data_IF_082165846012
#
_entry.id   IF_082165846012
#
_cell.length_a   1.000
_cell.length_b   1.000
_cell.length_c   1.000
_cell.angle_alpha   90.00
_cell.angle_beta   90.00
_cell.angle_gamma   90.00
#
_symmetry.space_group_name_H-M   'P 1'
#
loop_
_entity.id
_entity.type
_entity.pdbx_description
1 polymer ?
#
# COMPACT_ATOMS: atom_id res chain seq x y z
N UNK A 1 51.48 -84.29 28.55
CA UNK A 1 50.39 -84.17 27.11
C UNK A 1 49.52 -83.13 27.33
N UNK A 2 49.45 -81.85 26.55
CA UNK A 2 48.61 -81.24 27.15
C UNK A 2 48.51 -80.10 27.92
N UNK A 3 48.48 -78.47 26.90
CA UNK A 3 48.63 -77.50 26.82
C UNK A 3 47.91 -76.36 27.66
N UNK A 4 48.59 -75.68 28.58
CA UNK A 4 47.88 -74.68 29.26
C UNK A 4 48.14 -72.92 28.66
N UNK A 5 46.84 -72.49 28.17
CA UNK A 5 46.74 -71.67 27.75
C UNK A 5 46.55 -70.29 28.81
N UNK A 6 47.26 -69.64 28.66
CA UNK A 6 47.25 -68.03 29.86
C UNK A 6 46.21 -67.69 29.17
N UNK A 7 45.18 -67.06 29.51
CA UNK A 7 44.56 -65.70 29.16
C UNK A 7 45.35 -64.46 29.89
N UNK A 8 45.81 -64.15 28.74
CA UNK A 8 45.70 -62.26 29.99
C UNK A 8 44.21 -61.50 29.52
N UNK A 9 43.84 -60.97 31.30
CA UNK A 9 42.86 -60.03 30.76
C UNK A 9 43.00 -58.61 30.08
N UNK A 10 42.82 -57.87 29.48
CA UNK A 10 43.09 -56.23 28.87
C UNK A 10 42.01 -56.25 29.80
N UNK A 11 42.07 -55.08 30.77
CA UNK A 11 40.93 -53.96 30.89
C UNK A 11 40.98 -52.96 30.09
N UNK A 12 39.89 -52.97 28.85
CA UNK A 12 39.81 -51.71 28.26
C UNK A 12 38.67 -50.80 29.34
N UNK A 13 39.30 -49.50 29.19
CA UNK A 13 39.20 -48.56 29.99
C UNK A 13 38.19 -47.63 28.93
N UNK A 14 36.93 -48.26 29.30
CA UNK A 14 36.07 -46.96 28.32
C UNK A 14 35.97 -45.40 28.81
N UNK A 15 36.59 -44.69 28.13
CA UNK A 15 36.22 -42.97 28.63
C UNK A 15 35.17 -42.90 27.62
N UNK A 16 34.51 -42.89 28.31
CA UNK A 16 32.79 -42.03 28.12
C UNK A 16 33.24 -40.47 27.85
N UNK A 17 33.15 -40.57 26.87
CA UNK A 17 33.33 -38.48 26.69
C UNK A 17 31.90 -37.69 26.14
N UNK A 18 31.20 -37.59 27.01
CA UNK A 18 30.17 -36.79 27.15
C UNK A 18 30.48 -35.57 26.78
N UNK A 19 29.96 -35.46 25.26
CA UNK A 19 30.22 -34.20 24.68
C UNK A 19 28.82 -33.49 24.87
N UNK A 20 28.93 -32.79 25.95
CA UNK A 20 27.59 -31.92 26.28
C UNK A 20 27.52 -30.71 24.94
N UNK A 21 26.69 -31.18 23.82
CA UNK A 21 26.54 -30.26 22.95
C UNK A 21 25.29 -29.18 23.33
N UNK A 22 26.21 -28.12 23.88
CA UNK A 22 25.25 -26.64 24.58
C UNK A 22 24.61 -26.45 23.06
N UNK A 23 23.80 -26.48 22.97
CA UNK A 23 22.26 -26.11 21.88
C UNK A 23 22.57 -24.36 22.72
N UNK A 24 23.58 -23.34 22.02
CA UNK A 24 23.15 -21.79 22.56
C UNK A 24 22.05 -22.00 21.38
N UNK A 25 20.53 -21.78 21.82
CA UNK A 25 19.69 -21.26 21.68
C UNK A 25 19.95 -19.74 21.78
N UNK A 26 20.16 -19.29 19.82
CA UNK A 26 20.42 -17.78 19.43
C UNK A 26 18.93 -17.83 20.05
N UNK A 27 18.56 -16.89 21.14
CA UNK A 27 17.79 -16.00 21.49
C UNK A 27 17.92 -15.13 20.29
N UNK A 28 16.46 -15.24 19.46
CA UNK A 28 16.61 -14.60 18.42
C UNK A 28 16.03 -13.34 19.33
N UNK A 29 16.96 -11.78 19.00
CA UNK A 29 16.11 -11.39 19.51
C UNK A 29 14.69 -10.89 18.91
N UNK A 30 13.94 -10.54 19.55
CA UNK A 30 12.75 -10.18 19.00
C UNK A 30 12.90 -8.83 19.10
N UNK A 31 12.49 -8.57 17.96
CA UNK A 31 12.28 -7.14 17.05
C UNK A 31 10.97 -6.47 17.08
N UNK A 32 11.09 -5.88 18.43
CA UNK A 32 9.41 -5.15 18.59
C UNK A 32 9.30 -4.21 18.14
N UNK A 33 8.30 -4.55 17.15
CA UNK A 33 7.36 -3.47 16.51
C UNK A 33 6.86 -2.21 17.57
N UNK A 34 7.61 -0.92 16.84
CA UNK A 34 7.37 0.11 17.67
C UNK A 34 6.51 1.37 17.31
N UNK A 35 6.23 0.92 15.85
CA UNK A 35 5.59 2.00 15.53
C UNK A 35 5.35 1.21 13.68
N UNK A 36 3.83 1.82 13.12
CA UNK A 36 3.82 1.64 11.80
C UNK A 36 2.83 3.07 11.20
N UNK A 37 3.43 3.17 9.63
CA UNK A 37 3.01 4.46 8.89
C UNK A 37 2.68 3.37 7.94
N UNK A 38 1.11 3.48 7.67
CA UNK A 38 0.57 2.88 6.47
C UNK A 38 0.09 4.08 5.47
N UNK A 39 -0.08 3.54 4.03
CA UNK A 39 -0.65 4.27 2.79
C UNK A 39 -1.39 3.59 2.28
N UNK A 40 -2.70 3.91 1.97
CA UNK A 40 -3.93 2.94 1.22
C UNK A 40 -3.76 3.75 0.09
N UNK A 41 -4.35 2.86 -1.58
CA UNK A 41 -4.89 3.28 -2.25
C UNK A 41 -6.72 3.43 -2.04
N UNK A 42 -7.31 4.00 -2.40
CA UNK A 42 -9.01 4.27 -2.06
C UNK A 42 -9.29 2.73 -2.27
N UNK A 43 -10.52 2.11 -2.23
CA UNK A 43 -11.41 1.24 -2.15
C UNK A 43 -11.73 1.65 -3.64
N UNK A 44 -12.81 0.81 -4.02
CA UNK A 44 -13.20 0.43 -5.38
C UNK A 44 -14.25 1.24 -5.72
N UNK A 45 -14.29 1.66 -6.85
CA UNK A 45 -14.67 3.50 -7.00
C UNK A 45 -15.44 3.19 -8.25
N UNK A 46 -16.65 4.49 -8.82
CA UNK A 46 -17.50 4.63 -10.18
C UNK A 46 -16.38 5.17 -10.71
N UNK A 47 -16.76 5.37 -11.96
CA UNK A 47 -15.46 5.98 -12.76
C UNK A 47 -15.73 7.16 -12.73
N UNK A 48 -14.77 8.07 -13.35
CA UNK A 48 -14.72 9.24 -13.70
C UNK A 48 -15.45 10.21 -14.91
N UNK A 49 -15.24 9.19 -15.99
CA UNK A 49 -15.79 9.46 -17.51
C UNK A 49 -17.31 8.28 -17.83
N UNK A 50 -17.28 8.70 -18.91
CA UNK A 50 -18.22 7.45 -19.68
C UNK A 50 -17.63 7.03 -20.96
N UNK A 51 -18.23 5.97 -21.43
CA UNK A 51 -17.89 5.55 -22.61
C UNK A 51 -18.87 5.75 -23.88
N UNK A 52 -19.33 6.55 -24.92
CA UNK A 52 -20.00 7.89 -25.66
C UNK A 52 -21.21 6.73 -25.85
N UNK A 53 -20.31 5.77 -26.76
CA UNK A 53 -21.75 4.91 -27.38
C UNK A 53 -22.42 3.53 -26.47
N UNK A 54 -21.52 3.56 -25.13
CA UNK A 54 -22.38 2.68 -23.70
C UNK A 54 -22.89 3.22 -22.55
N UNK A 55 -23.44 3.93 -22.65
CA UNK A 55 -23.36 5.68 -21.76
C UNK A 55 -23.94 4.83 -20.56
N UNK A 56 -23.20 4.88 -19.27
CA UNK A 56 -24.10 4.01 -18.26
C UNK A 56 -24.39 5.52 -17.26
N UNK A 57 -25.65 5.74 -16.28
CA UNK A 57 -25.74 7.08 -16.12
C UNK A 57 -24.84 6.96 -14.61
N UNK A 58 -23.64 7.26 -14.32
CA UNK A 58 -23.00 7.41 -13.04
C UNK A 58 -23.02 9.52 -12.45
N UNK A 59 -23.90 10.08 -13.54
CA UNK A 59 -23.68 11.64 -12.92
C UNK A 59 -23.47 12.23 -11.57
N UNK A 60 -23.98 11.26 -10.69
CA UNK A 60 -24.42 12.02 -9.59
C UNK A 60 -23.33 11.01 -8.62
N UNK A 61 -22.35 9.76 -9.48
CA UNK A 61 -21.85 9.00 -8.35
C UNK A 61 -20.22 9.17 -9.08
N UNK A 62 -20.04 10.20 -10.01
CA UNK A 62 -18.78 9.82 -10.66
C UNK A 62 -17.35 10.18 -9.55
N UNK A 63 -16.78 8.73 -9.71
CA UNK A 63 -15.77 8.98 -9.34
C UNK A 63 -16.03 8.53 -7.19
N UNK A 64 -17.06 8.20 -6.92
CA UNK A 64 -17.18 8.29 -5.43
C UNK A 64 -17.01 6.19 -5.24
N UNK A 65 -16.73 6.13 -3.79
CA UNK A 65 -16.55 4.80 -3.43
C UNK A 65 -17.84 3.94 -3.32
N UNK A 66 -17.63 2.78 -3.96
CA UNK A 66 -18.93 2.27 -4.01
C UNK A 66 -18.78 1.04 -3.07
N UNK A 67 -20.04 0.47 -1.92
CA UNK A 67 -19.79 -0.41 -1.25
C UNK A 67 -18.53 -1.76 -1.16
N UNK A 68 -18.07 -2.02 -2.58
CA UNK A 68 -16.85 -3.26 -2.73
C UNK A 68 -15.63 -2.31 -2.07
N UNK A 69 -15.47 -1.54 -2.37
CA UNK A 69 -14.36 -0.72 -1.99
C UNK A 69 -14.52 0.34 -0.47
N UNK A 70 -15.63 -0.13 0.40
CA UNK A 70 -15.88 0.35 1.51
C UNK A 70 -15.19 -1.36 2.48
N UNK A 71 -15.97 -2.73 1.38
CA UNK A 71 -15.28 -3.54 2.27
C UNK A 71 -14.15 -4.12 2.09
N UNK A 72 -13.29 -3.43 1.26
CA UNK A 72 -12.08 -3.52 0.57
C UNK A 72 -11.28 -3.28 2.00
N UNK A 73 -11.66 -1.69 2.43
CA UNK A 73 -10.50 -1.12 3.13
C UNK A 73 -11.41 -1.62 4.70
N UNK A 74 -12.46 -1.92 5.09
CA UNK A 74 -13.13 -2.82 6.19
C UNK A 74 -11.99 -3.89 6.28
N UNK A 75 -11.95 -4.51 5.54
CA UNK A 75 -10.93 -5.84 5.48
C UNK A 75 -9.46 -6.07 5.96
N UNK A 76 -9.22 -4.30 5.72
CA UNK A 76 -7.37 -4.05 5.65
C UNK A 76 -7.36 -3.74 7.16
N UNK A 77 -8.75 -3.00 8.00
CA UNK A 77 -8.52 -2.57 9.39
C UNK A 77 -8.92 -3.42 9.75
N UNK A 78 -9.38 -4.66 9.52
CA UNK A 78 -9.95 -5.74 10.60
C UNK A 78 -8.51 -7.02 10.62
N UNK A 79 -7.64 -6.74 9.31
CA UNK A 79 -6.24 -7.65 9.86
C UNK A 79 -5.39 -6.49 10.13
N UNK A 80 -5.60 -5.19 10.21
CA UNK A 80 -4.54 -4.32 11.07
C UNK A 80 -5.34 -4.45 12.66
N UNK A 81 -6.64 -4.82 12.88
CA UNK A 81 -6.64 -4.83 14.08
C UNK A 81 -6.41 -5.95 14.95
N UNK A 82 -6.19 -7.34 14.05
CA UNK A 82 -5.92 -8.52 14.58
C UNK A 82 -4.26 -8.44 14.62
N UNK A 83 -3.30 -7.90 13.92
CA UNK A 83 -2.11 -7.57 13.67
C UNK A 83 -1.34 -6.89 14.81
N UNK A 84 -2.31 -5.48 14.68
CA UNK A 84 -1.46 -4.56 15.73
C UNK A 84 -2.09 -4.16 17.32
N UNK A 85 -3.43 -4.77 17.07
CA UNK A 85 -4.05 -4.59 18.44
C UNK A 85 -3.45 -5.63 19.29
N UNK A 86 -4.22 -7.34 18.38
CA UNK A 86 -4.23 -8.50 18.79
C UNK A 86 -2.80 -9.46 19.39
N UNK A 87 -1.92 -9.07 18.00
CA UNK A 87 -0.76 -10.42 18.27
C UNK A 87 0.30 -9.30 18.27
N UNK A 88 0.59 -7.91 17.95
CA UNK A 88 1.28 -7.27 18.42
C UNK A 88 1.77 -6.34 19.35
N UNK A 89 0.36 -6.14 19.92
CA UNK A 89 0.08 -5.11 21.35
C UNK A 89 0.61 -4.18 20.63
N UNK A 90 1.00 -3.29 19.61
CA UNK A 90 1.38 -2.03 19.10
C UNK A 90 0.44 -0.80 19.66
N UNK A 91 -1.03 -1.18 19.20
CA UNK A 91 -2.27 -0.43 19.76
C UNK A 91 -2.71 -1.01 20.90
N UNK A 92 -3.41 0.38 21.45
CA UNK A 92 -4.17 -0.23 23.00
C UNK A 92 -5.71 -0.79 21.86
N UNK A 93 -6.31 -1.78 22.36
CA UNK A 93 -7.92 -1.85 22.23
C UNK A 93 -8.58 -0.78 22.50
N UNK A 94 -8.74 -0.17 23.09
CA UNK A 94 -9.60 1.65 22.83
C UNK A 94 -8.43 2.16 22.46
N UNK A 95 -9.31 2.91 21.19
CA UNK A 95 -8.75 3.98 20.80
C UNK A 95 -8.19 5.23 22.08
N UNK A 96 -7.37 5.74 20.89
CA UNK A 96 -6.29 7.29 21.93
C UNK A 96 -6.04 7.68 21.04
N UNK A 97 -6.09 9.24 20.74
CA UNK A 97 -5.74 10.01 19.93
C UNK A 97 -3.72 10.07 19.65
N UNK A 98 -3.42 9.98 20.72
CA UNK A 98 -2.43 10.06 21.03
C UNK A 98 -1.02 9.45 20.32
N UNK A 99 -1.87 7.77 20.18
CA UNK A 99 -1.26 6.60 19.50
C UNK A 99 -1.62 6.80 18.07
N UNK A 100 -2.24 7.17 17.26
CA UNK A 100 -3.13 7.20 16.26
C UNK A 100 -3.26 8.65 15.42
N UNK A 101 -2.78 8.65 13.96
CA UNK A 101 -2.71 9.85 13.67
C UNK A 101 -3.11 9.54 11.99
N UNK A 102 -4.51 10.05 11.35
CA UNK A 102 -5.23 9.80 10.33
C UNK A 102 -4.81 10.62 9.35
N UNK A 103 -4.62 10.66 8.20
CA UNK A 103 -4.77 12.07 6.72
C UNK A 103 -5.24 11.14 6.10
N UNK A 104 -6.37 12.20 4.72
CA UNK A 104 -6.37 11.87 3.80
C UNK A 104 -6.44 12.92 2.56
N UNK A 105 -6.25 12.42 1.43
CA UNK A 105 -6.29 13.45 0.19
C UNK A 105 -7.62 14.22 0.22
N UNK A 106 -8.29 15.06 0.04
CA UNK A 106 -9.39 16.12 0.09
C UNK A 106 -10.60 15.04 -0.70
N UNK A 107 -10.82 14.07 -0.49
CA UNK A 107 -11.93 13.69 -1.93
C UNK A 107 -12.86 12.52 -1.02
N UNK A 108 -13.96 12.68 -1.30
CA UNK A 108 -14.73 11.85 -0.64
C UNK A 108 -14.83 10.04 -0.85
N UNK A 109 -13.82 10.29 -1.72
CA UNK A 109 -13.58 8.30 -1.94
C UNK A 109 -12.46 7.36 -0.85
N UNK A 110 -11.52 8.92 -0.67
CA UNK A 110 -10.34 8.67 0.00
C UNK A 110 -10.96 8.83 1.78
N UNK A 111 -11.69 10.16 2.00
CA UNK A 111 -12.08 9.68 3.66
C UNK A 111 -13.24 8.78 3.73
N UNK A 112 -14.16 8.35 2.73
CA UNK A 112 -14.56 7.15 3.38
C UNK A 112 -13.81 5.66 2.95
N UNK A 113 -13.22 5.55 2.80
CA UNK A 113 -12.45 4.49 2.45
C UNK A 113 -11.31 5.10 3.51
N UNK A 114 -10.91 5.64 4.36
CA UNK A 114 -10.40 5.84 5.77
C UNK A 114 -11.20 5.68 6.69
N UNK A 115 -12.55 6.15 6.92
CA UNK A 115 -13.75 6.00 8.23
C UNK A 115 -13.94 4.14 7.34
N UNK A 116 -13.58 3.52 6.41
CA UNK A 116 -14.23 2.17 6.38
C UNK A 116 -12.74 1.27 7.31
N UNK A 117 -11.92 1.52 6.78
CA UNK A 117 -10.79 1.45 7.51
C UNK A 117 -10.58 1.44 9.35
N UNK A 118 -10.85 2.65 9.37
CA UNK A 118 -11.02 2.75 10.74
C UNK A 118 -12.11 2.16 11.87
N UNK A 119 -13.24 1.60 10.91
CA UNK A 119 -14.43 0.71 11.09
C UNK A 119 -13.97 -0.54 11.64
N UNK A 120 -12.68 -1.25 10.68
CA UNK A 120 -12.12 -2.24 10.87
C UNK A 120 -11.16 -2.46 11.73
N UNK A 121 -10.22 -1.41 11.84
CA UNK A 121 -9.52 -1.27 12.94
C UNK A 121 -9.85 -0.92 14.57
N UNK A 122 -11.06 -0.19 14.61
CA UNK A 122 -11.77 -0.14 16.07
C UNK A 122 -13.10 -0.67 15.78
N UNK A 123 -13.69 -2.07 15.64
CA UNK A 123 -15.22 -2.06 15.60
C UNK A 123 -16.18 -2.00 16.61
N UNK A 124 -17.49 -2.11 16.00
CA UNK A 124 -18.27 -2.05 16.72
C UNK A 124 -17.94 -2.69 18.19
N UNK A 125 -18.40 -1.83 19.67
CA UNK A 125 -17.89 -2.17 20.52
C UNK A 125 -16.62 -1.84 21.37
N UNK A 126 -15.98 -1.20 20.58
CA UNK A 126 -14.48 -0.67 21.13
C UNK A 126 -14.93 0.99 21.61
N UNK A 127 -15.86 1.46 21.56
CA UNK A 127 -16.07 3.07 21.46
C UNK A 127 -16.55 3.28 23.16
N UNK A 128 -16.30 4.31 23.70
CA UNK A 128 -16.27 5.05 24.82
C UNK A 128 -17.96 4.56 25.42
N UNK A 129 -17.47 4.72 26.88
CA UNK A 129 -18.52 4.56 27.82
C UNK A 129 -19.30 5.95 28.41
N UNK A 130 -20.48 6.23 29.03
CA UNK A 130 -20.89 7.17 29.48
C UNK A 130 -20.35 6.85 31.11
N UNK A 131 -20.34 8.16 31.97
CA UNK A 131 -19.93 7.53 33.44
C UNK A 131 -21.05 6.65 33.87
N UNK A 132 -21.97 6.44 33.74
CA UNK A 132 -23.22 5.44 34.27
C UNK A 132 -22.89 4.13 33.70
N UNK A 133 -21.70 3.81 32.94
CA UNK A 133 -21.72 2.63 31.70
C UNK A 133 -22.44 2.02 30.76
N UNK A 134 -23.34 3.78 30.21
CA UNK A 134 -23.97 2.97 29.17
C UNK A 134 -22.85 3.33 27.97
N UNK A 135 -23.01 3.13 26.57
CA UNK A 135 -22.89 3.53 25.43
C UNK A 135 -22.94 4.83 25.06
N UNK A 136 -22.21 5.81 24.57
CA UNK A 136 -21.61 6.96 24.44
C UNK A 136 -22.63 7.06 22.90
N UNK A 137 -21.83 6.03 22.30
CA UNK A 137 -22.76 5.93 20.71
C UNK A 137 -23.56 4.66 20.62
N UNK A 138 -24.54 4.60 19.81
CA UNK A 138 -25.28 3.21 19.14
C UNK A 138 -24.01 2.44 18.96
N UNK A 139 -24.36 1.07 19.55
CA UNK A 139 -23.31 -0.22 19.24
C UNK A 139 -21.89 0.06 19.77
N UNK A 140 -21.60 0.87 21.01
CA UNK A 140 -20.69 1.74 21.05
C UNK A 140 -19.61 1.67 19.85
N UNK A 141 -20.18 2.66 18.97
CA UNK A 141 -19.16 3.20 18.15
C UNK A 141 -18.03 4.11 18.26
N UNK A 142 -17.04 3.97 17.38
CA UNK A 142 -15.71 4.99 17.75
C UNK A 142 -15.24 6.12 16.71
N UNK A 143 -15.67 7.07 17.27
CA UNK A 143 -15.13 8.17 15.82
C UNK A 143 -13.68 8.36 16.23
N UNK A 144 -13.11 8.62 14.65
CA UNK A 144 -11.72 8.41 14.84
C UNK A 144 -11.34 9.80 13.92
N UNK A 145 -10.62 10.93 14.64
CA UNK A 145 -10.51 12.08 13.45
C UNK A 145 -9.97 11.84 12.33
N UNK A 146 -9.96 12.34 11.20
CA UNK A 146 -9.83 12.33 9.51
C UNK A 146 -9.47 13.84 9.56
N UNK A 147 -7.92 13.82 9.20
CA UNK A 147 -7.37 15.37 8.72
C UNK A 147 -7.07 15.17 7.35
N UNK A 148 -8.45 16.23 6.45
CA UNK A 148 -7.62 16.26 5.14
C UNK A 148 -6.55 17.07 4.78
N UNK A 149 -5.91 16.51 3.35
CA UNK A 149 -4.78 17.18 3.15
C UNK A 149 -5.26 17.77 1.34
N UNK A 150 -5.27 19.14 1.53
CA UNK A 150 -5.51 19.86 0.04
C UNK A 150 -4.90 19.41 -1.00
N UNK A 151 -6.21 19.10 -1.95
CA UNK A 151 -6.30 18.29 -3.27
C UNK A 151 -4.52 19.48 -4.02
N UNK A 152 -4.38 19.92 -4.11
CA UNK A 152 -3.25 20.91 -4.63
C UNK A 152 -2.10 20.70 -3.69
N UNK A 153 -2.11 19.92 -2.82
CA UNK A 153 -0.92 19.24 -1.95
C UNK A 153 0.12 17.83 -2.92
N UNK A 154 0.92 18.22 -2.99
CA UNK A 154 1.88 16.99 -3.44
C UNK A 154 2.03 16.16 -2.19
N UNK A 155 1.66 16.11 -1.41
CA UNK A 155 1.86 15.04 0.18
C UNK A 155 1.01 13.52 -0.23
N UNK A 156 0.32 13.87 -0.72
CA UNK A 156 -0.49 12.31 -0.60
C UNK A 156 -1.43 12.43 -2.07
N UNK A 157 -1.22 13.10 -3.18
CA UNK A 157 -1.13 13.58 -4.30
C UNK A 157 -0.26 14.07 -5.45
N UNK A 158 -0.56 13.45 -6.71
CA UNK A 158 0.38 14.50 -7.81
C UNK A 158 -0.08 15.83 -8.02
N UNK A 159 1.62 16.58 -7.53
CA UNK A 159 1.45 17.58 -7.55
C UNK A 159 0.79 18.00 -9.00
N UNK A 160 -0.61 18.83 -8.64
CA UNK A 160 -1.49 19.44 -9.71
C UNK A 160 -0.93 21.21 -9.19
N UNK A 161 -1.13 21.68 -10.41
CA UNK A 161 -1.74 21.33 -12.50
C UNK A 161 -0.49 20.97 -12.70
N UNK A 162 0.83 21.18 -12.41
CA UNK A 162 1.90 20.88 -13.18
C UNK A 162 2.07 19.07 -13.72
N UNK A 163 1.35 18.17 -13.19
CA UNK A 163 1.05 17.11 -13.55
C UNK A 163 1.34 16.50 -14.92
N UNK A 164 0.14 17.04 -15.83
CA UNK A 164 0.58 17.30 -16.97
C UNK A 164 2.11 17.45 -17.98
N UNK A 165 2.62 18.85 -17.39
CA UNK A 165 3.51 18.68 -17.94
C UNK A 165 4.98 18.34 -17.26
N UNK A 166 4.91 17.72 -16.11
CA UNK A 166 5.85 16.53 -16.26
C UNK A 166 5.71 15.43 -16.84
N UNK A 167 4.45 14.96 -16.46
CA UNK A 167 4.56 13.59 -17.87
C UNK A 167 4.84 13.95 -19.23
N UNK A 168 4.88 15.07 -19.74
CA UNK A 168 5.29 15.78 -20.88
C UNK A 168 6.46 15.93 -21.07
N UNK A 169 7.26 16.54 -20.24
CA UNK A 169 9.07 17.20 -20.37
C UNK A 169 10.10 15.54 -19.60
N UNK A 170 9.14 14.54 -18.96
CA UNK A 170 9.84 13.23 -18.41
C UNK A 170 9.54 11.61 -18.96
N UNK A 171 8.34 11.75 -19.79
CA UNK A 171 7.36 10.11 -19.79
C UNK A 171 7.30 10.94 -21.40
N UNK A 172 6.26 10.94 -21.67
CA UNK A 172 5.89 11.12 -22.72
C UNK A 172 6.71 11.00 -24.45
N UNK A 173 7.56 11.82 -24.41
CA UNK A 173 8.64 11.73 -25.12
C UNK A 173 9.85 10.51 -25.26
N UNK A 174 9.49 9.49 -24.28
CA UNK A 174 10.38 8.08 -23.98
C UNK A 174 10.26 7.31 -25.10
N UNK A 175 11.57 7.01 -25.61
CA UNK A 175 11.34 5.96 -26.52
C UNK A 175 10.13 4.81 -26.27
N UNK A 176 10.33 4.29 -25.48
CA UNK A 176 8.89 2.90 -24.95
C UNK A 176 8.09 3.54 -24.89
N UNK A 177 7.60 4.55 -25.06
CA UNK A 177 6.09 5.18 -24.62
C UNK A 177 5.94 5.16 -25.80
N UNK A 178 6.69 6.23 -26.78
CA UNK A 178 6.24 6.39 -27.98
C UNK A 178 6.05 5.19 -29.30
N UNK A 179 6.69 4.53 -28.77
CA UNK A 179 6.72 3.13 -29.37
C UNK A 179 5.39 2.30 -29.16
N UNK A 180 5.06 2.45 -27.63
CA UNK A 180 3.95 1.56 -27.58
C UNK A 180 2.65 2.32 -27.98
N UNK A 181 2.85 3.30 -28.00
CA UNK A 181 1.58 4.13 -28.94
C UNK A 181 1.79 3.96 -30.35
N UNK A 182 2.81 4.03 -31.18
CA UNK A 182 2.85 3.41 -32.54
C UNK A 182 2.44 2.11 -32.98
N UNK A 183 3.15 1.31 -31.75
CA UNK A 183 2.68 -0.39 -31.98
C UNK A 183 0.68 -0.77 -32.02
N UNK A 184 -0.19 0.70 -31.00
CA UNK A 184 -1.25 0.03 -31.07
C UNK A 184 -1.95 0.80 -31.51
N UNK A 185 -1.49 1.82 -32.45
CA UNK A 185 -2.13 3.47 -33.59
C UNK A 185 -3.23 2.40 -33.85
N UNK A 186 -3.45 1.55 -34.62
CA UNK A 186 -4.33 0.70 -35.35
C UNK A 186 -5.44 0.42 -34.21
N UNK A 187 -5.44 -0.39 -33.19
CA UNK A 187 -6.58 -0.28 -32.21
C UNK A 187 -6.60 0.71 -31.48
N UNK A 188 -6.03 2.16 -31.48
CA UNK A 188 -6.42 3.27 -30.86
C UNK A 188 -7.65 3.67 -31.70
N UNK A 189 -7.56 3.37 -33.37
CA UNK A 189 -8.29 4.45 -34.06
C UNK A 189 -10.06 3.20 -34.03
N UNK A 190 -9.27 1.98 -34.11
CA UNK A 190 -10.77 0.95 -33.89
C UNK A 190 -11.43 1.09 -32.91
N UNK A 191 -10.82 1.63 -31.35
CA UNK A 191 -11.48 1.55 -30.43
C UNK A 191 -12.29 2.72 -30.22
N UNK A 192 -11.47 3.79 -31.03
CA UNK A 192 -12.64 5.34 -30.90
C UNK A 192 -13.43 5.22 -31.55
N UNK A 193 -13.50 4.37 -33.20
CA UNK A 193 -14.53 4.23 -33.64
C UNK A 193 -16.03 3.37 -32.82
N UNK A 194 -15.46 2.46 -32.10
CA UNK A 194 -16.22 1.48 -31.20
C UNK A 194 -16.88 2.38 -30.25
N UNK A 195 -16.42 2.73 -29.01
CA UNK A 195 -16.60 3.38 -28.12
C UNK A 195 -16.83 4.58 -28.55
N UNK A 196 -16.83 5.47 -29.46
CA UNK A 196 -17.49 7.21 -29.77
C UNK A 196 -16.29 8.14 -28.89
N UNK A 197 -15.38 7.42 -28.03
CA UNK A 197 -14.32 8.29 -27.33
C UNK A 197 -13.20 8.42 -28.22
N UNK A 198 -12.86 9.61 -27.88
CA UNK A 198 -11.56 9.87 -28.60
C UNK A 198 -10.46 9.31 -28.25
N UNK A 199 -9.69 8.73 -28.87
CA UNK A 199 -8.72 7.70 -28.38
C UNK A 199 -7.31 8.04 -29.59
N UNK A 200 -5.83 9.06 -29.56
CA UNK A 200 -5.19 9.26 -30.46
C UNK A 200 -3.94 8.93 -29.78
N UNK A 201 -3.75 8.38 -28.14
CA UNK A 201 -2.24 8.11 -27.03
C UNK A 201 -3.47 6.78 -26.70
N UNK A 202 -1.67 6.93 -25.23
CA UNK A 202 -2.03 6.10 -24.33
C UNK A 202 -2.76 7.05 -23.23
N UNK A 203 -2.76 8.10 -23.01
CA UNK A 203 -3.49 8.85 -22.03
C UNK A 203 -5.24 8.97 -22.16
N UNK A 204 -5.56 8.78 -23.62
CA UNK A 204 -6.77 8.82 -23.98
C UNK A 204 -7.76 6.86 -23.57
N UNK A 205 -6.54 6.00 -23.81
CA UNK A 205 -6.44 4.87 -23.76
C UNK A 205 -6.67 4.69 -21.75
N UNK A 206 -6.05 5.50 -21.06
CA UNK A 206 -6.17 5.29 -19.69
C UNK A 206 -8.00 6.35 -19.26
N UNK A 207 -8.45 7.15 -19.95
CA UNK A 207 -9.73 7.37 -19.33
C UNK A 207 -10.66 5.95 -19.89
N UNK A 208 -10.87 5.37 -21.58
CA UNK A 208 -11.79 4.43 -21.22
C UNK A 208 -11.48 3.07 -20.62
N UNK A 209 -9.89 3.01 -20.02
CA UNK A 209 -9.75 2.06 -19.68
C UNK A 209 -10.61 2.16 -18.10
N UNK A 210 -10.49 3.55 -17.48
CA UNK A 210 -10.94 3.41 -16.04
C UNK A 210 -12.47 3.21 -16.15
N UNK A 211 -13.27 3.60 -17.11
CA UNK A 211 -14.50 2.55 -17.43
C UNK A 211 -14.60 1.49 -17.57
N UNK A 212 -13.91 0.87 -18.43
CA UNK A 212 -14.16 -0.91 -18.85
C UNK A 212 -13.58 -1.14 -17.38
N UNK A 213 -13.15 -0.74 -16.71
CA UNK A 213 -12.33 -1.59 -14.86
C UNK A 213 -13.34 -1.23 -14.11
N UNK A 214 -14.78 -0.58 -14.19
CA UNK A 214 -15.52 -0.30 -12.75
C UNK A 214 -16.40 -1.51 -13.67
N UNK A 215 -16.87 -1.40 -15.19
CA UNK A 215 -17.70 -2.36 -15.65
C UNK A 215 -17.49 -3.62 -15.32
N UNK A 216 -16.08 -4.26 -15.44
CA UNK A 216 -15.74 -5.29 -15.27
C UNK A 216 -15.49 -5.82 -13.85
N UNK A 217 -16.05 -4.88 -12.95
CA UNK A 217 -15.43 -5.41 -11.22
C UNK A 217 -17.13 -5.25 -10.93
N UNK A 218 -18.22 -4.55 -11.64
CA UNK A 218 -19.82 -4.34 -11.26
C UNK A 218 -20.64 -5.68 -12.19
N UNK A 219 -19.82 -6.24 -13.13
CA UNK A 219 -20.18 -7.36 -14.00
C UNK A 219 -21.21 -6.34 -14.82
N UNK A 220 -21.05 -5.15 -15.11
CA UNK A 220 -21.61 -4.53 -16.35
C UNK A 220 -21.26 -5.10 -18.04
N UNK A 221 -21.92 -5.12 -19.14
CA UNK A 221 -21.65 -5.96 -19.96
C UNK A 221 -20.92 -4.79 -20.69
N UNK A 222 -19.97 -5.63 -21.87
CA UNK A 222 -18.87 -4.71 -22.85
C UNK A 222 -19.50 -3.32 -24.13
N UNK A 223 -19.20 -2.55 -23.95
CA UNK A 223 -20.16 -2.44 -24.90
C UNK A 223 -20.14 -2.87 -26.72
N UNK A 224 -20.90 -2.76 -27.12
CA UNK A 224 -21.46 -3.25 -28.72
C UNK A 224 -20.28 -3.09 -29.09
N UNK A 225 -19.86 -4.34 -30.13
CA UNK A 225 -18.66 -4.58 -31.17
C UNK A 225 -17.16 -4.20 -30.27
N UNK A 226 -17.31 -3.81 -28.74
CA UNK A 226 -15.93 -4.58 -28.32
C UNK A 226 -15.44 -5.42 -27.80
N UNK A 227 -14.48 -6.78 -27.97
CA UNK A 227 -14.57 -7.75 -27.86
C UNK A 227 -13.82 -7.65 -25.97
N UNK A 228 -13.98 -9.07 -25.51
CA UNK A 228 -12.94 -9.77 -24.36
C UNK A 228 -11.38 -9.39 -24.31
N UNK A 229 -10.86 -9.50 -25.78
CA UNK A 229 -9.50 -9.83 -26.18
C UNK A 229 -8.91 -8.02 -26.16
N UNK A 230 -10.03 -7.14 -26.54
CA UNK A 230 -9.89 -5.57 -26.90
C UNK A 230 -9.99 -5.28 -25.13
N UNK A 231 -10.92 -5.35 -24.47
CA UNK A 231 -10.85 -4.91 -22.96
C UNK A 231 -9.85 -5.39 -22.05
N UNK A 232 -9.14 -6.68 -22.72
CA UNK A 232 -7.82 -7.46 -21.96
C UNK A 232 -6.87 -6.19 -22.19
N UNK A 233 -6.33 -6.19 -23.75
CA UNK A 233 -5.70 -5.48 -24.40
C UNK A 233 -5.66 -3.94 -23.65
N UNK A 234 -7.03 -3.07 -23.45
CA UNK A 234 -6.71 -1.76 -22.96
C UNK A 234 -6.64 -1.53 -21.57
N UNK A 235 -6.94 -2.76 -20.86
CA UNK A 235 -6.59 -2.69 -19.26
C UNK A 235 -4.92 -2.97 -19.06
N UNK A 236 -4.64 -3.91 -19.64
CA UNK A 236 -3.09 -3.59 -19.60
C UNK A 236 -1.91 -2.77 -19.87
N UNK A 237 -2.46 -2.06 -21.34
CA UNK A 237 -1.97 -0.72 -21.71
C UNK A 237 -2.25 0.33 -20.56
N UNK A 238 -3.60 0.59 -19.65
CA UNK A 238 -3.74 0.98 -18.94
C UNK A 238 -2.76 1.23 -17.65
N UNK A 239 -2.84 0.04 -17.33
CA UNK A 239 -1.99 -0.35 -16.40
C UNK A 239 -0.52 0.09 -16.31
N UNK A 240 -0.09 -0.85 -17.44
CA UNK A 240 1.23 -0.78 -17.88
C UNK A 240 1.33 0.88 -17.96
N UNK A 241 0.84 1.89 -18.79
CA UNK A 241 1.37 3.12 -18.55
C UNK A 241 1.27 3.66 -17.33
N UNK A 242 -0.11 3.81 -16.43
CA UNK A 242 -0.19 4.65 -15.15
C UNK A 242 1.39 4.41 -14.60
N UNK A 243 2.01 2.74 -14.56
CA UNK A 243 2.67 2.13 -13.73
C UNK A 243 4.43 2.81 -14.72
N UNK A 244 4.30 3.36 -15.35
CA UNK A 244 5.61 3.66 -16.48
C UNK A 244 5.89 5.27 -16.68
N UNK A 245 4.78 5.83 -16.08
CA UNK A 245 4.82 7.17 -15.35
C UNK A 245 5.46 7.52 -14.36
N UNK A 246 5.62 6.64 -13.24
CA UNK A 246 6.36 6.82 -12.11
C UNK A 246 7.77 5.72 -12.00
N UNK A 247 8.25 5.65 -13.01
CA UNK A 247 9.07 4.53 -13.15
C UNK A 247 10.77 5.20 -12.44
N UNK A 248 10.37 6.05 -13.18
CA UNK A 248 12.18 7.35 -12.87
C UNK A 248 11.99 7.69 -11.18
N UNK A 249 13.32 7.92 -11.05
CA UNK A 249 13.19 8.52 -9.37
C UNK A 249 13.32 10.06 -9.28
N UNK A 250 13.08 10.41 -10.85
CA UNK A 250 13.46 12.00 -11.21
C UNK A 250 11.41 12.49 -10.83
N UNK A 251 10.60 11.77 -11.55
CA UNK A 251 9.42 11.87 -11.45
C UNK A 251 8.92 11.84 -10.26
N UNK A 252 9.01 10.58 -9.74
CA UNK A 252 8.41 9.54 -8.23
C UNK A 252 9.16 10.36 -7.29
N UNK A 253 10.25 11.48 -7.55
CA UNK A 253 10.56 12.48 -6.10
C UNK A 253 9.39 14.02 -6.78
N UNK A 254 9.36 14.11 -7.41
CA UNK A 254 8.67 15.14 -7.81
C UNK A 254 7.21 14.83 -7.12
N UNK A 255 6.58 13.79 -6.93
CA UNK A 255 5.17 13.21 -7.25
C UNK A 255 5.01 12.94 -5.71
N UNK A 256 6.05 12.00 -5.03
CA UNK A 256 5.93 11.42 -3.81
C UNK A 256 6.88 11.57 -2.66
N UNK A 257 8.41 12.61 -3.04
CA UNK A 257 9.08 13.36 -2.10
C UNK A 257 8.63 13.78 -0.77
N UNK A 258 7.75 14.40 -1.23
CA UNK A 258 7.28 15.18 0.04
C UNK A 258 6.65 14.18 1.08
N UNK A 259 5.96 13.20 0.48
CA UNK A 259 5.01 12.49 1.30
C UNK A 259 6.35 11.43 2.19
N UNK A 260 7.17 10.69 0.92
CA UNK A 260 8.51 10.25 1.83
C UNK A 260 9.14 10.82 2.99
N UNK A 261 9.35 12.12 2.63
CA UNK A 261 10.20 12.83 3.52
C UNK A 261 9.26 13.15 4.73
N UNK A 262 7.54 12.81 5.15
CA UNK A 262 6.89 13.43 5.62
C UNK A 262 6.81 11.68 6.62
N UNK A 263 6.88 10.81 6.04
CA UNK A 263 7.02 9.05 6.91
C UNK A 263 8.44 9.48 7.21
N UNK A 264 9.01 9.35 6.97
CA UNK A 264 10.74 9.32 7.75
C UNK A 264 10.97 10.49 8.63
N UNK A 265 9.92 11.87 8.64
CA UNK A 265 9.56 13.00 9.89
C UNK A 265 8.82 11.95 10.86
N UNK A 266 8.48 11.02 10.67
CA UNK A 266 6.87 10.60 11.45
C UNK A 266 7.83 9.49 12.27
N UNK A 267 8.91 8.71 11.55
CA UNK A 267 9.77 7.56 11.73
C UNK A 267 10.66 8.43 13.09
N UNK A 268 11.68 9.20 12.60
CA UNK A 268 11.81 9.89 13.48
C UNK A 268 11.63 10.52 14.42
N UNK A 269 10.69 11.17 14.39
CA UNK A 269 9.81 11.83 15.74
C UNK A 269 9.55 10.39 16.85
N UNK A 270 9.20 9.57 16.22
CA UNK A 270 8.96 8.39 17.13
C UNK A 270 10.11 7.51 17.65
N UNK A 271 11.29 7.55 17.21
CA UNK A 271 12.52 7.57 17.35
C UNK A 271 13.26 8.31 18.79
N UNK A 272 12.84 9.25 18.62
CA UNK A 272 13.45 10.71 18.99
C UNK A 272 12.31 10.61 20.64
N UNK A 273 11.51 9.64 20.84
CA UNK A 273 10.29 9.82 21.72
C UNK A 273 9.85 11.97 21.87
N UNK A 274 9.69 12.07 20.57
CA UNK A 274 9.01 13.79 20.85
C UNK A 274 7.42 13.43 20.33
N UNK A 275 6.94 12.18 19.75
CA UNK A 275 5.53 12.05 20.10
C UNK A 275 5.50 10.49 20.41
N UNK A 276 4.34 10.39 20.74
CA UNK A 276 4.18 9.16 21.13
C UNK A 276 3.49 8.02 20.08
N UNK A 277 3.65 8.30 19.08
CA UNK A 277 2.75 8.00 17.37
C UNK A 277 2.85 6.67 17.43
N UNK A 278 2.17 5.44 17.17
CA UNK A 278 2.21 4.36 16.95
C UNK A 278 1.96 4.30 15.72
N UNK A 279 1.07 4.58 15.09
CA UNK A 279 0.06 4.52 13.59
C UNK A 279 -0.13 5.77 12.94
N UNK A 280 0.41 5.74 12.01
CA UNK A 280 -0.18 7.25 11.05
C UNK A 280 -0.41 6.81 9.99
N UNK A 281 -1.63 7.05 9.69
CA UNK A 281 -2.42 6.38 8.01
C UNK A 281 -2.47 7.35 7.57
N UNK A 282 -2.48 7.57 6.18
CA UNK A 282 -2.11 7.94 4.96
C UNK A 282 -3.34 7.45 3.83
N UNK A 283 -4.33 7.73 4.00
CA UNK A 283 -5.37 7.68 2.91
C UNK A 283 -5.13 8.26 1.25
N UNK A 284 -5.06 8.26 0.53
CA UNK A 284 -4.68 8.38 -0.83
C UNK A 284 -5.20 7.74 -2.03
N UNK A 285 -4.32 7.71 -3.24
CA UNK A 285 -4.73 7.29 -4.60
C UNK A 285 -3.51 5.97 -4.94
N UNK A 286 -3.65 5.64 -6.00
CA UNK A 286 -2.70 4.68 -6.96
C UNK A 286 -1.25 5.75 -7.49
N UNK A 287 -1.47 6.85 -7.49
CA UNK A 287 -0.70 8.06 -7.81
C UNK A 287 0.37 8.49 -6.34
N UNK A 288 -0.52 7.89 -5.17
CA UNK A 288 0.51 8.14 -4.21
C UNK A 288 1.34 6.52 -3.80
N UNK A 289 0.78 5.91 -4.77
CA UNK A 289 1.34 4.41 -3.93
C UNK A 289 2.65 4.39 -4.78
N UNK A 290 2.30 4.51 -6.13
CA UNK A 290 3.39 4.29 -7.48
C UNK A 290 4.55 4.83 -7.54
N UNK A 291 4.64 6.28 -6.78
CA UNK A 291 6.07 6.86 -6.79
C UNK A 291 6.54 6.44 -5.31
N UNK A 292 5.63 6.41 -4.69
CA UNK A 292 6.70 5.60 -2.84
C UNK A 292 7.16 4.02 -3.63
N UNK A 293 6.73 3.68 -4.31
CA UNK A 293 7.63 1.76 -4.42
C UNK A 293 8.71 2.26 -5.42
N UNK A 294 8.61 3.19 -6.33
CA UNK A 294 10.03 3.65 -7.21
C UNK A 294 10.80 4.34 -6.33
N UNK A 295 10.74 5.25 -4.92
CA UNK A 295 11.81 5.44 -4.43
C UNK A 295 11.88 5.08 -3.08
N UNK A 296 11.48 3.69 -2.69
CA UNK A 296 12.04 2.66 -2.15
C UNK A 296 12.92 1.89 -2.90
N UNK A 297 12.93 1.52 -4.08
CA UNK A 297 13.72 1.01 -5.12
C UNK A 297 12.86 -0.45 -5.44
N UNK A 298 11.79 -0.19 -5.47
CA UNK A 298 10.50 -1.52 -5.57
C UNK A 298 9.44 -0.71 -6.90
N UNK A 299 10.27 -0.68 -8.06
CA UNK A 299 9.03 0.31 -9.19
C UNK A 299 8.26 -0.64 -9.33
N UNK A 300 6.84 -0.13 -9.32
CA UNK A 300 5.84 -1.54 -9.63
C UNK A 300 5.45 -1.62 -11.03
N UNK A 301 5.35 -2.49 -11.82
CA UNK A 301 5.48 -3.18 -13.33
C UNK A 301 3.68 -2.50 -13.80
N UNK A 302 3.01 -2.25 -12.82
CA UNK A 302 1.67 -2.52 -12.93
C UNK A 302 0.90 -1.60 -12.11
N UNK A 303 -0.39 -1.04 -12.62
CA UNK A 303 -1.01 0.35 -11.43
C UNK A 303 -1.58 -0.68 -10.48
N UNK A 304 -1.06 -0.13 -9.28
CA UNK A 304 -1.78 -1.19 -8.01
C UNK A 304 -3.36 -1.51 -8.28
N UNK A 305 -3.55 -2.27 -7.57
CA UNK A 305 -5.16 -2.89 -7.34
C UNK A 305 -6.23 -1.16 -6.89
N UNK A 306 -7.51 -1.53 -6.43
CA UNK A 306 -7.90 -1.05 -5.71
C UNK A 306 -7.74 -1.05 -3.94
N UNK A 307 -7.78 -0.40 -3.11
CA UNK A 307 -7.24 -0.83 -1.83
C UNK A 307 -5.98 -1.10 -1.90
N UNK A 308 -4.81 -1.22 -2.75
CA UNK A 308 -3.35 -1.47 -2.79
C UNK A 308 -2.88 -0.98 -1.60
N UNK A 309 -1.91 -0.95 -0.50
CA UNK A 309 -1.65 -0.52 0.62
C UNK A 309 0.05 -0.78 0.80
N UNK A 310 0.68 0.13 1.17
CA UNK A 310 2.04 -0.23 1.97
C UNK A 310 2.16 0.27 3.24
N UNK A 311 2.85 -0.53 4.30
CA UNK A 311 3.29 -0.47 5.48
C UNK A 311 5.17 -0.47 5.40
N UNK A 312 5.36 0.81 6.17
CA UNK A 312 6.48 1.06 6.76
C UNK A 312 6.14 0.95 8.35
N UNK A 313 6.54 -0.65 8.49
CA UNK A 313 7.05 -0.93 10.14
C UNK A 313 8.45 -0.63 10.84
N UNK A 314 8.68 -0.10 11.56
CA UNK A 314 9.24 -0.06 12.49
C UNK A 314 9.39 -0.71 13.61
N UNK A 315 10.86 -1.62 13.34
CA UNK A 315 10.96 -2.66 14.34
C UNK A 315 12.09 -2.28 15.10
N UNK A 316 12.54 -2.16 16.27
CA UNK A 316 13.57 -2.35 17.62
C UNK A 316 14.07 -3.20 17.68
N UNK A 317 15.58 -3.80 17.69
CA UNK A 317 15.91 -4.86 18.39
C UNK A 317 16.26 -4.27 19.87
N UNK A 318 17.05 -5.67 20.69
CA UNK A 318 17.23 -5.56 22.18
C UNK A 318 18.49 -4.50 21.87
N UNK A 319 19.22 -4.17 21.49
CA UNK A 319 20.79 -3.17 20.66
C UNK A 319 20.12 -2.38 20.77
N UNK A 320 18.97 -2.25 20.65
CA UNK A 320 18.06 -0.56 20.28
C UNK A 320 18.61 0.14 19.02
N UNK A 321 18.87 -0.78 17.75
CA UNK A 321 18.88 -0.48 16.49
C UNK A 321 17.87 -0.89 15.83
N UNK A 322 17.51 0.10 14.80
CA UNK A 322 16.03 0.11 13.79
C UNK A 322 16.34 -0.41 12.70
N UNK A 323 15.26 -1.06 12.13
CA UNK A 323 14.95 -1.77 10.61
C UNK A 323 13.64 -1.44 10.87
N UNK A 324 13.16 -0.53 9.23
CA UNK A 324 11.85 -1.00 8.46
C UNK A 324 11.98 -1.60 7.64
N UNK A 325 10.70 -2.59 8.21
CA UNK A 325 10.42 -3.37 6.92
C UNK A 325 8.87 -2.42 6.10
N UNK A 326 9.33 -2.73 4.94
CA UNK A 326 8.54 -2.54 3.81
C UNK A 326 7.95 -3.69 3.34
N UNK A 327 5.92 -3.34 3.29
CA UNK A 327 5.39 -4.36 3.33
C UNK A 327 4.24 -3.56 2.12
N UNK A 328 4.00 -4.18 1.13
CA UNK A 328 2.88 -3.81 -0.17
C UNK A 328 2.11 -4.90 -0.08
N UNK A 329 0.58 -5.05 0.40
CA UNK A 329 -0.01 -5.77 -0.32
C UNK A 329 0.16 -6.96 0.70
N UNK A 330 0.29 -6.73 2.30
CA UNK A 330 0.58 -7.89 3.10
C UNK A 330 1.49 -8.39 2.68
N UNK A 331 2.71 -8.18 2.04
CA UNK A 331 3.79 -9.26 1.85
C UNK A 331 5.31 -8.32 2.43
N UNK A 332 5.73 -8.72 2.89
CA UNK A 332 7.53 -7.88 3.31
C UNK A 332 8.39 -8.16 2.11
N UNK A 333 8.48 -6.69 1.17
CA UNK A 333 9.25 -6.74 -0.13
C UNK A 333 10.23 -6.39 0.56
N UNK A 334 10.67 -5.88 1.15
CA UNK A 334 12.33 -5.52 1.55
C UNK A 334 12.32 -4.98 2.99
N UNK A 335 13.67 -5.06 3.35
CA UNK A 335 13.96 -4.40 4.94
C UNK A 335 15.21 -3.21 4.86
N UNK A 336 15.39 -2.02 5.37
CA UNK A 336 16.11 -1.23 5.22
C UNK A 336 16.74 -1.02 6.79
N UNK A 337 18.01 -1.11 7.44
CA UNK A 337 18.34 -0.17 8.24
C UNK A 337 18.40 0.65 8.22
N UNK A 338 17.99 1.92 9.60
CA UNK A 338 17.40 3.17 9.71
C UNK A 338 18.54 4.11 8.91
N UNK A 339 19.84 3.52 8.78
CA UNK A 339 20.39 4.85 7.87
C UNK A 339 20.53 4.39 6.44
N UNK A 340 20.16 3.38 5.71
CA UNK A 340 20.08 3.30 5.04
C UNK A 340 18.34 3.19 4.02
N UNK A 341 17.43 3.43 5.19
CA UNK A 341 16.43 4.51 5.10
C UNK A 341 16.39 5.56 5.45
N UNK A 342 16.91 6.39 5.73
CA UNK A 342 17.42 7.50 5.71
C UNK A 342 17.83 8.06 4.34
N UNK A 343 19.13 7.71 3.97
CA UNK A 343 19.60 7.87 3.14
C UNK A 343 18.36 8.04 1.89
N UNK A 344 17.61 7.05 1.59
CA UNK A 344 16.65 6.82 0.77
C UNK A 344 15.63 8.44 0.82
N UNK A 345 15.39 8.57 2.33
CA UNK A 345 14.65 10.28 2.01
C UNK A 345 15.14 11.21 2.03
N UNK A 346 16.67 10.84 2.32
CA UNK A 346 17.51 12.64 1.75
C UNK A 346 17.76 12.76 0.24
N UNK A 347 17.59 11.67 -0.46
CA UNK A 347 17.88 11.47 -1.84
C UNK A 347 16.43 12.12 -2.44
N UNK A 348 15.67 12.55 -1.98
CA UNK A 348 13.79 12.90 -2.49
C UNK A 348 14.08 14.61 -1.95
N UNK A 349 14.96 15.36 -1.53
CA UNK A 349 14.92 16.56 -0.90
C UNK A 349 15.31 17.63 -2.22
#
# INVERSE_FOLDING_TARGET
MSNLYHKRFIHAVLISVITFNLFIASAFASDQLVMVVAVTRHGDRTPFDQIVNSPIDWKNDAAELTPTGMNQLFNIGSNYHKNYIETQKLLPEKFNNKYVAVYSSDTNRTMMSAESLLYGLYPLGSGALLPDGQAALPKRFQPIPIRTIAADSSLIMTPYPDYLKIMKDNVYGQAEWQQTEQRNQANFVRWAKILGNKITGLNDVMTVADVLLVRSKNNIPLPAGLTDSDQTQILKLYSWALAYEYQTKKVSTICGGELLQRIGSDISARIANSNDRRLVYYSGHDLTILPLMTLMNHPLAQAPGYAAHIEFELYQDDSKNYVIKLIYDGKQVDQYPLNSFNQLVAATK
#
